data_IF_226268518643
#
_entry.id   IF_226268518643
#
_cell.length_a   1.000
_cell.length_b   1.000
_cell.length_c   1.000
_cell.angle_alpha   90.00
_cell.angle_beta   90.00
_cell.angle_gamma   90.00
#
_symmetry.space_group_name_H-M   'P 1'
#
loop_
_entity.id
_entity.type
_entity.pdbx_description
1 polymer ?
#
# COMPACT_ATOMS: atom_id res chain seq x y z
N UNK A 1 71.03 -46.74 25.63
CA UNK A 1 69.56 -47.23 25.89
C UNK A 1 68.70 -46.55 26.95
N UNK A 2 67.91 -45.96 26.45
CA UNK A 2 67.58 -44.41 25.95
C UNK A 2 66.68 -43.72 27.04
N UNK A 3 66.76 -42.57 26.72
CA UNK A 3 66.27 -41.69 27.46
C UNK A 3 64.73 -41.44 26.49
N UNK A 4 63.89 -41.86 27.86
CA UNK A 4 62.34 -41.39 28.09
C UNK A 4 62.25 -39.72 27.62
N UNK A 5 61.56 -39.22 26.34
CA UNK A 5 60.96 -38.01 26.14
C UNK A 5 59.82 -38.05 26.37
N UNK A 6 59.37 -37.43 28.02
CA UNK A 6 57.23 -37.68 27.79
C UNK A 6 56.80 -36.19 26.87
N UNK A 7 56.46 -36.67 25.80
CA UNK A 7 55.83 -35.19 25.56
C UNK A 7 54.66 -34.92 26.05
N UNK A 8 53.88 -34.17 25.96
CA UNK A 8 53.11 -32.98 26.53
C UNK A 8 51.52 -33.10 25.43
N UNK A 9 50.77 -33.80 25.31
CA UNK A 9 49.91 -33.53 24.57
C UNK A 9 49.53 -31.84 24.91
N UNK A 10 48.67 -31.25 23.86
CA UNK A 10 48.30 -29.91 23.86
C UNK A 10 46.85 -30.21 24.04
N UNK A 11 46.68 -29.43 25.06
CA UNK A 11 45.48 -29.09 26.10
C UNK A 11 44.81 -27.45 25.47
N UNK A 12 45.60 -26.74 24.56
CA UNK A 12 45.38 -25.38 24.50
C UNK A 12 44.03 -24.97 23.28
N UNK A 13 44.06 -25.82 22.00
CA UNK A 13 42.97 -25.95 21.63
C UNK A 13 41.70 -25.71 21.18
N UNK A 14 41.07 -26.65 22.25
CA UNK A 14 39.72 -27.14 22.54
C UNK A 14 38.97 -25.26 23.38
N UNK A 15 39.68 -25.16 24.13
CA UNK A 15 39.23 -24.04 24.63
C UNK A 15 38.63 -23.11 24.31
N UNK A 16 39.48 -22.61 23.41
CA UNK A 16 38.99 -21.72 21.90
C UNK A 16 37.69 -21.51 21.02
N UNK A 17 37.57 -23.12 21.04
CA UNK A 17 36.10 -23.21 20.01
C UNK A 17 34.91 -23.04 21.13
N UNK A 18 34.82 -23.57 22.19
CA UNK A 18 33.81 -23.28 22.60
C UNK A 18 33.64 -22.19 23.76
N UNK A 19 34.42 -21.35 23.93
CA UNK A 19 33.76 -19.53 24.29
C UNK A 19 33.63 -18.89 22.90
N UNK A 20 33.54 -19.49 21.90
CA UNK A 20 33.75 -18.88 20.55
C UNK A 20 32.11 -18.86 20.06
N UNK A 21 31.79 -20.29 19.98
CA UNK A 21 30.76 -20.38 19.81
C UNK A 21 29.35 -20.12 21.10
N UNK A 22 29.77 -19.90 22.11
CA UNK A 22 29.45 -19.62 23.63
C UNK A 22 28.84 -18.10 22.97
N UNK A 23 30.06 -17.30 22.66
CA UNK A 23 29.89 -15.46 22.07
C UNK A 23 29.10 -15.64 21.15
N UNK A 24 29.09 -15.87 19.95
CA UNK A 24 27.85 -16.43 18.51
C UNK A 24 26.62 -16.28 18.98
N UNK A 25 26.10 -17.08 20.19
CA UNK A 25 25.14 -17.49 20.45
C UNK A 25 24.75 -16.12 21.23
N UNK A 26 25.13 -15.69 22.37
CA UNK A 26 24.66 -14.51 22.63
C UNK A 26 24.48 -13.79 22.21
N UNK A 27 25.51 -13.16 21.09
CA UNK A 27 25.73 -12.51 20.44
C UNK A 27 24.11 -12.60 19.04
N UNK A 28 23.52 -13.81 18.72
CA UNK A 28 22.24 -14.08 18.06
C UNK A 28 20.93 -14.12 19.11
N UNK A 29 21.32 -14.51 20.08
CA UNK A 29 20.04 -14.35 20.70
C UNK A 29 19.56 -12.65 21.14
N UNK A 30 20.84 -11.97 21.52
CA UNK A 30 20.66 -10.29 21.61
C UNK A 30 20.48 -9.25 20.20
N UNK A 31 20.46 -10.15 19.19
CA UNK A 31 19.65 -9.84 18.10
C UNK A 31 18.77 -9.83 17.65
N UNK A 32 18.23 -11.52 18.25
CA UNK A 32 16.94 -11.21 18.44
C UNK A 32 16.21 -10.93 19.08
N UNK A 33 16.30 -10.83 20.41
CA UNK A 33 15.58 -10.06 20.86
C UNK A 33 15.61 -8.45 20.83
N UNK A 34 16.66 -7.58 20.44
CA UNK A 34 16.53 -6.05 19.48
C UNK A 34 15.57 -6.21 18.63
N UNK A 35 15.35 -7.11 17.81
CA UNK A 35 14.27 -7.44 16.84
C UNK A 35 13.15 -7.24 17.29
N UNK A 36 12.83 -7.79 17.86
CA UNK A 36 11.54 -8.27 18.92
C UNK A 36 10.80 -6.81 19.57
N UNK A 37 12.22 -6.29 20.09
CA UNK A 37 11.66 -5.13 20.85
C UNK A 37 10.70 -4.23 19.72
N UNK A 38 11.64 -3.81 18.70
CA UNK A 38 12.05 -3.18 17.52
C UNK A 38 10.46 -2.92 16.58
N UNK A 39 9.81 -4.77 16.63
CA UNK A 39 8.87 -5.13 16.33
C UNK A 39 7.63 -4.40 17.08
N UNK A 40 7.64 -4.81 18.76
CA UNK A 40 6.67 -4.25 19.64
C UNK A 40 7.03 -3.08 19.96
N UNK A 41 7.59 -1.89 19.62
CA UNK A 41 7.84 -0.71 19.51
C UNK A 41 6.83 -0.21 18.39
N UNK A 42 6.83 -0.49 16.99
CA UNK A 42 5.81 -0.36 16.24
C UNK A 42 4.63 -0.65 16.03
N UNK A 43 4.28 -2.10 16.48
CA UNK A 43 3.09 -2.50 17.11
C UNK A 43 2.16 -1.08 17.85
N UNK A 44 2.99 -1.00 19.02
CA UNK A 44 2.71 0.19 19.81
C UNK A 44 2.77 1.28 19.44
N UNK A 45 3.56 1.99 18.22
CA UNK A 45 3.68 3.15 17.65
C UNK A 45 2.28 3.44 16.39
N UNK A 46 2.22 1.97 15.76
CA UNK A 46 0.90 2.01 14.91
C UNK A 46 -0.38 2.27 15.55
N UNK A 47 -0.57 1.13 16.97
CA UNK A 47 -1.81 0.85 17.85
C UNK A 47 -1.80 3.00 18.21
N UNK A 48 -1.08 3.07 18.70
CA UNK A 48 -1.19 4.44 18.91
C UNK A 48 -1.53 5.79 17.85
N UNK A 49 -1.16 5.84 16.85
CA UNK A 49 -1.57 6.13 15.55
C UNK A 49 -2.86 5.84 15.06
N UNK A 50 -3.52 4.93 15.20
CA UNK A 50 -4.52 3.81 15.15
C UNK A 50 -5.80 4.09 15.91
N UNK A 51 -5.20 4.83 17.17
CA UNK A 51 -6.16 5.46 18.51
C UNK A 51 -6.15 6.60 17.88
N UNK A 52 -5.38 7.60 17.28
CA UNK A 52 -5.16 8.99 16.77
C UNK A 52 -6.10 9.14 15.95
N UNK A 53 -5.94 8.35 14.63
CA UNK A 53 -6.68 8.40 13.66
C UNK A 53 -8.34 7.90 13.70
N UNK A 54 -8.59 7.04 14.54
CA UNK A 54 -9.97 6.88 14.93
C UNK A 54 -10.69 7.55 16.14
N UNK A 55 -9.78 8.36 16.56
CA UNK A 55 -10.24 9.76 17.40
C UNK A 55 -10.52 10.83 16.38
N UNK A 56 -9.89 11.00 15.59
CA UNK A 56 -9.85 12.07 14.35
C UNK A 56 -11.45 11.56 13.00
N UNK A 57 -11.32 10.12 13.17
CA UNK A 57 -12.35 9.48 12.19
C UNK A 57 -13.72 9.67 13.18
N UNK A 58 -13.52 9.58 14.84
CA UNK A 58 -14.67 9.96 15.53
C UNK A 58 -15.32 11.40 15.44
N UNK A 59 -14.79 12.35 15.57
CA UNK A 59 -14.79 13.82 15.13
C UNK A 59 -15.34 14.17 13.70
N UNK A 60 -14.41 13.37 12.61
CA UNK A 60 -14.71 13.54 11.72
C UNK A 60 -16.46 12.90 11.16
N UNK A 61 -16.49 11.86 11.92
CA UNK A 61 -18.31 11.24 11.60
C UNK A 61 -19.29 12.30 12.58
N UNK A 62 -18.63 12.88 13.53
CA UNK A 62 -19.75 13.88 13.99
C UNK A 62 -20.00 15.01 13.67
N UNK A 63 -18.61 15.67 12.81
CA UNK A 63 -19.19 16.74 11.95
C UNK A 63 -19.94 16.54 10.30
N UNK A 64 -19.41 15.03 9.86
CA UNK A 64 -21.01 14.75 9.19
C UNK A 64 -22.12 14.54 9.26
N UNK A 65 -22.23 14.27 10.66
CA UNK A 65 -23.75 14.09 10.72
C UNK A 65 -24.35 15.28 11.02
N UNK A 66 -23.41 16.05 11.49
CA UNK A 66 -23.71 17.77 11.31
C UNK A 66 -24.26 17.76 9.75
N UNK A 67 -23.30 17.60 9.14
CA UNK A 67 -23.22 18.08 7.50
C UNK A 67 -24.74 17.40 7.09
N UNK A 68 -24.70 15.95 7.20
CA UNK A 68 -26.08 15.62 6.70
C UNK A 68 -27.39 16.51 6.83
N UNK A 69 -27.63 16.71 8.02
CA UNK A 69 -29.25 17.84 8.29
C UNK A 69 -28.66 19.03 7.53
N UNK A 70 -28.05 19.33 6.63
CA UNK A 70 -27.92 20.87 5.72
C UNK A 70 -27.85 19.93 4.27
N UNK A 71 -27.37 19.26 4.07
CA UNK A 71 -27.61 18.59 2.66
C UNK A 71 -28.65 18.53 1.86
N UNK A 72 -30.04 17.94 2.86
CA UNK A 72 -30.81 17.85 2.33
C UNK A 72 -31.76 19.41 1.61
N UNK A 73 -31.02 20.21 1.49
CA UNK A 73 -31.23 21.10 0.80
C UNK A 73 -30.43 22.48 0.06
N UNK A 74 -29.09 21.52 -0.83
CA UNK A 74 -28.52 22.32 -1.69
C UNK A 74 -28.12 20.89 -2.80
N UNK A 75 -28.85 20.74 -3.48
CA UNK A 75 -28.71 20.72 -4.95
C UNK A 75 -28.20 21.32 -5.51
N UNK A 76 -26.96 20.90 -6.10
CA UNK A 76 -26.24 22.07 -6.96
C UNK A 76 -24.99 22.96 -6.32
N UNK A 77 -23.72 22.28 -6.56
CA UNK A 77 -22.92 22.80 -7.65
C UNK A 77 -21.56 22.35 -7.48
N UNK A 78 -20.90 22.07 -8.54
CA UNK A 78 -19.43 21.34 -8.59
C UNK A 78 -19.22 20.73 -9.90
N UNK A 79 -19.95 20.93 -10.83
CA UNK A 79 -19.68 20.30 -12.39
C UNK A 79 -18.77 21.56 -12.75
N UNK A 80 -16.89 20.92 -12.93
CA UNK A 80 -16.46 21.38 -13.79
C UNK A 80 -16.50 20.19 -15.57
N UNK A 81 -17.34 21.05 -15.94
CA UNK A 81 -17.10 20.83 -17.66
C UNK A 81 -16.08 21.48 -17.55
N UNK A 82 -14.69 20.94 -17.99
CA UNK A 82 -13.65 21.12 -18.97
C UNK A 82 -14.45 20.21 -20.14
N UNK A 83 -14.86 21.14 -21.19
CA UNK A 83 -14.81 20.27 -22.41
C UNK A 83 -13.88 20.61 -23.00
N UNK A 84 -13.74 19.21 -23.42
CA UNK A 84 -12.47 18.92 -24.86
C UNK A 84 -11.38 17.88 -24.08
N UNK A 85 -12.15 17.05 -23.42
CA UNK A 85 -10.96 16.01 -22.22
C UNK A 85 -11.47 15.03 -23.10
N UNK A 86 -10.47 14.16 -23.83
CA UNK A 86 -10.48 12.10 -23.90
C UNK A 86 -11.47 11.96 -23.23
N UNK A 87 -12.82 10.88 -24.36
CA UNK A 87 -12.99 10.07 -22.58
C UNK A 87 -12.49 8.86 -22.41
N UNK A 88 -13.10 8.57 -21.10
CA UNK A 88 -12.59 7.58 -19.90
C UNK A 88 -13.44 6.08 -20.86
N UNK A 89 -12.59 5.07 -21.78
CA UNK A 89 -13.32 4.02 -21.96
C UNK A 89 -13.38 2.51 -21.05
N UNK A 90 -14.24 2.07 -20.81
CA UNK A 90 -14.54 1.18 -19.56
C UNK A 90 -13.54 -0.03 -19.68
N UNK A 91 -12.69 -0.54 -18.84
CA UNK A 91 -11.78 -1.57 -18.59
C UNK A 91 -10.43 -0.87 -19.25
N UNK A 92 -9.84 0.56 -19.54
CA UNK A 92 -9.20 1.58 -19.73
C UNK A 92 -7.83 1.07 -18.55
N UNK A 93 -6.72 0.13 -19.06
CA UNK A 93 -5.90 0.38 -17.96
C UNK A 93 -4.40 1.67 -18.02
N UNK A 94 -4.42 2.14 -17.11
CA UNK A 94 -3.15 2.85 -16.87
C UNK A 94 -2.62 3.47 -15.48
N UNK A 95 -1.85 4.47 -15.37
CA UNK A 95 -1.35 5.01 -14.37
C UNK A 95 -2.72 5.66 -14.05
N UNK A 96 -2.91 6.02 -12.63
CA UNK A 96 -3.85 6.73 -12.31
C UNK A 96 -3.84 8.46 -13.07
N UNK A 97 -2.56 8.92 -12.57
CA UNK A 97 -2.32 10.15 -13.23
C UNK A 97 -2.43 10.53 -14.69
N UNK A 98 -2.44 9.51 -15.06
CA UNK A 98 -2.99 9.56 -16.67
C UNK A 98 -4.09 9.13 -17.03
N UNK A 99 -5.16 8.93 -16.39
CA UNK A 99 -6.39 8.09 -16.91
C UNK A 99 -7.20 9.57 -15.94
N UNK A 100 -6.71 10.59 -14.95
CA UNK A 100 -7.04 11.66 -14.32
C UNK A 100 -7.02 12.97 -16.09
N UNK A 101 -6.34 12.52 -16.71
CA UNK A 101 -6.25 13.29 -17.77
C UNK A 101 -7.31 13.16 -19.02
N UNK A 102 -8.59 12.26 -18.90
CA UNK A 102 -9.45 12.03 -19.77
C UNK A 102 -10.72 11.87 -18.76
N UNK A 103 -12.16 12.42 -19.40
CA UNK A 103 -13.18 12.01 -18.23
C UNK A 103 -13.84 11.05 -18.34
N UNK A 104 -14.21 11.00 -17.24
CA UNK A 104 -14.92 9.05 -16.59
C UNK A 104 -16.50 9.94 -16.99
N UNK A 105 -16.89 11.13 -17.38
CA UNK A 105 -18.41 11.69 -17.90
C UNK A 105 -19.54 10.99 -16.68
N UNK A 106 -19.03 11.17 -15.26
CA UNK A 106 -19.38 10.80 -14.46
C UNK A 106 -20.20 8.93 -14.54
N UNK A 107 -19.30 8.11 -15.43
CA UNK A 107 -19.79 6.85 -15.54
C UNK A 107 -18.57 5.93 -15.14
N UNK A 108 -17.08 6.71 -14.84
CA UNK A 108 -16.49 5.51 -14.94
C UNK A 108 -15.82 6.27 -13.42
N UNK A 109 -15.22 5.58 -12.47
CA UNK A 109 -14.05 5.58 -11.43
C UNK A 109 -13.24 4.88 -11.82
N UNK A 110 -11.77 5.47 -12.01
CA UNK A 110 -10.33 5.16 -11.65
C UNK A 110 -10.08 4.25 -10.42
N UNK A 111 -10.32 3.36 -10.62
CA UNK A 111 -10.18 1.90 -9.27
C UNK A 111 -9.01 2.05 -9.54
N UNK A 112 -8.25 1.87 -8.02
CA UNK A 112 -6.57 1.31 -7.96
C UNK A 112 -6.74 0.43 -7.55
N UNK A 113 -5.55 -0.15 -7.99
CA UNK A 113 -5.06 -1.84 -7.86
C UNK A 113 -3.94 -2.11 -7.78
N UNK A 114 -3.29 -2.35 -6.73
CA UNK A 114 -3.85 -2.32 -5.15
C UNK A 114 -4.29 -0.82 -4.91
N UNK A 115 -5.12 -0.89 -3.57
CA UNK A 115 -5.54 0.37 -3.28
C UNK A 115 -4.68 1.27 -2.94
N UNK A 116 -5.26 2.63 -3.08
CA UNK A 116 -4.10 3.67 -2.73
C UNK A 116 -3.61 4.05 -1.23
N UNK A 117 -4.42 3.44 -0.54
CA UNK A 117 -4.16 3.36 0.65
C UNK A 117 -3.18 2.36 0.67
N UNK A 118 -3.12 1.30 0.74
CA UNK A 118 -2.40 0.13 0.82
C UNK A 118 -0.72 0.25 0.13
N UNK A 119 -1.06 0.94 -0.78
CA UNK A 119 0.57 1.63 -1.42
C UNK A 119 0.97 2.64 -0.40
N UNK A 120 0.28 3.79 -0.28
CA UNK A 120 0.88 4.70 0.86
C UNK A 120 1.26 4.09 2.13
N UNK A 121 0.63 3.07 2.78
CA UNK A 121 1.69 2.39 3.99
C UNK A 121 2.40 1.15 3.56
N UNK A 122 2.65 1.08 2.32
CA UNK A 122 3.23 0.08 2.18
C UNK A 122 4.89 1.33 1.72
N UNK A 123 4.38 2.43 1.50
CA UNK A 123 5.65 3.48 1.60
C UNK A 123 6.29 4.23 2.92
N UNK A 124 4.66 3.90 3.99
CA UNK A 124 5.55 4.63 5.17
C UNK A 124 6.45 3.56 5.65
N UNK A 125 6.16 2.26 5.66
CA UNK A 125 6.68 1.38 6.56
C UNK A 125 8.36 0.96 5.66
N UNK A 126 8.62 1.41 4.23
CA UNK A 126 10.19 1.64 3.69
C UNK A 126 10.34 2.70 4.73
N UNK A 127 10.22 3.74 4.58
CA UNK A 127 10.53 4.92 5.28
C UNK A 127 10.63 4.85 6.24
N UNK A 128 9.57 4.08 7.13
CA UNK A 128 10.09 3.95 8.87
C UNK A 128 11.50 3.01 9.10
N UNK A 129 11.45 1.75 8.30
CA UNK A 129 12.36 0.81 8.05
C UNK A 129 13.70 1.27 8.11
N UNK A 130 13.70 2.49 6.80
CA UNK A 130 14.84 3.29 6.75
C UNK A 130 15.35 4.16 7.49
N UNK A 131 14.50 4.36 8.73
CA UNK A 131 14.92 5.45 9.04
C UNK A 131 15.28 6.78 8.71
N UNK A 132 14.44 6.74 7.46
CA UNK A 132 14.23 8.20 6.67
C UNK A 132 13.00 9.11 7.45
N UNK A 133 13.63 10.58 7.77
CA UNK A 133 12.92 11.66 8.29
C UNK A 133 12.33 12.86 6.80
N UNK A 134 11.15 12.28 6.07
CA UNK A 134 11.01 13.62 4.97
C UNK A 134 10.80 14.73 5.59
N UNK A 135 10.96 15.99 4.46
CA UNK A 135 10.32 16.77 4.44
C UNK A 135 9.11 17.15 4.79
N UNK A 136 8.38 18.22 5.11
CA UNK A 136 6.82 18.58 4.91
C UNK A 136 6.66 18.51 3.33
N UNK A 137 7.36 19.40 2.50
CA UNK A 137 7.66 19.16 1.02
C UNK A 137 7.72 17.94 0.49
N UNK A 138 8.50 16.96 0.82
CA UNK A 138 8.52 15.78 0.54
C UNK A 138 7.05 14.71 0.96
N UNK A 139 6.85 14.83 2.04
CA UNK A 139 5.53 14.12 2.70
C UNK A 139 4.31 14.74 1.70
N UNK A 140 4.03 15.77 1.61
CA UNK A 140 3.08 16.55 0.87
C UNK A 140 3.25 16.00 -0.74
N UNK A 141 4.52 16.19 -1.46
CA UNK A 141 4.56 15.82 -2.47
C UNK A 141 4.87 13.98 -3.01
N UNK A 142 4.90 13.11 -2.38
CA UNK A 142 4.77 12.07 -1.86
C UNK A 142 3.27 11.38 -1.65
N UNK A 143 2.96 11.93 -0.48
CA UNK A 143 1.60 11.18 -0.01
C UNK A 143 0.45 12.02 -0.21
N UNK A 144 0.18 13.16 -1.04
CA UNK A 144 -1.27 13.61 -0.65
C UNK A 144 -2.01 13.09 -1.94
N UNK A 145 -3.02 13.57 -2.10
CA UNK A 145 -4.18 13.27 -2.60
C UNK A 145 -3.68 13.36 -4.06
N UNK A 146 -3.18 14.38 -4.87
CA UNK A 146 -2.18 13.98 -6.11
C UNK A 146 -0.89 13.54 -6.45
N UNK A 147 -0.38 13.15 -5.08
CA UNK A 147 0.73 13.33 -4.32
C UNK A 147 1.47 11.78 -5.49
N UNK A 148 3.13 11.68 -5.38
CA UNK A 148 3.89 10.57 -6.80
C UNK A 148 2.92 9.25 -6.35
N UNK A 149 2.54 8.77 -4.81
CA UNK A 149 2.25 7.59 -4.88
C UNK A 149 0.83 7.23 -5.84
N UNK A 150 0.04 7.89 -5.43
CA UNK A 150 -1.76 8.54 -6.11
C UNK A 150 -1.67 8.62 -7.69
N UNK A 151 -0.53 8.93 -8.57
CA UNK A 151 -0.74 9.66 -9.52
C UNK A 151 0.02 8.20 -10.13
N UNK A 152 1.43 7.58 -9.58
CA UNK A 152 1.69 5.98 -10.14
C UNK A 152 0.71 5.35 -10.10
N UNK A 153 0.17 4.85 -9.09
CA UNK A 153 -0.56 3.33 -8.83
C UNK A 153 -1.21 3.55 -10.11
N UNK A 154 -1.23 1.58 -10.61
CA UNK A 154 -2.27 0.68 -11.07
C UNK A 154 -3.83 1.41 -11.36
N UNK A 155 -4.20 1.53 -12.03
CA UNK A 155 -6.03 1.91 -12.30
C UNK A 155 -6.35 0.98 -13.41
N UNK A 156 -7.77 1.09 -13.37
CA UNK A 156 -8.54 0.71 -14.38
C UNK A 156 -9.79 1.17 -14.30
N UNK A 157 -10.25 1.60 -15.25
CA UNK A 157 -12.01 2.38 -15.34
C UNK A 157 -12.47 1.26 -15.11
N UNK A 158 -13.29 1.72 -14.41
CA UNK A 158 -14.77 0.58 -13.53
C UNK A 158 -15.88 1.42 -13.85
N UNK A 159 -17.10 0.45 -13.68
CA UNK A 159 -18.29 1.83 -14.48
C UNK A 159 -18.51 1.79 -12.26
N UNK A 160 -19.21 3.22 -12.30
CA UNK A 160 -19.22 3.37 -11.02
C UNK A 160 -20.14 2.56 -9.94
N UNK A 161 -21.19 2.17 -10.57
CA UNK A 161 -21.99 0.98 -9.78
C UNK A 161 -21.32 -0.11 -9.48
N UNK A 162 -20.07 -0.59 -10.40
CA UNK A 162 -19.79 -1.87 -10.40
C UNK A 162 -18.78 -1.61 -9.53
N UNK A 163 -17.68 -0.79 -9.35
CA UNK A 163 -16.75 -0.33 -8.93
C UNK A 163 -17.49 -0.07 -6.90
N UNK A 164 -18.31 0.80 -6.96
CA UNK A 164 -19.01 1.20 -5.69
C UNK A 164 -19.47 -0.41 -4.85
N UNK A 165 -19.76 -1.10 -5.55
CA UNK A 165 -20.96 -2.29 -5.03
C UNK A 165 -19.63 -3.27 -5.10
N UNK A 166 -18.92 -3.76 -5.95
CA UNK A 166 -17.93 -4.86 -5.37
C UNK A 166 -16.97 -4.99 -5.33
N UNK A 167 -16.18 -3.61 -5.08
CA UNK A 167 -14.56 -3.40 -4.65
C UNK A 167 -14.68 -3.54 -3.44
N UNK A 168 -13.77 -4.37 -2.96
CA UNK A 168 -13.63 -4.55 -1.74
C UNK A 168 -13.02 -3.25 -0.78
N UNK A 169 -11.99 -2.28 -1.55
CA UNK A 169 -11.50 -1.34 -1.17
C UNK A 169 -12.30 -0.63 -1.07
N UNK A 170 -13.57 -0.10 -1.77
CA UNK A 170 -14.09 1.04 -2.13
C UNK A 170 -14.81 1.83 -0.72
N UNK A 171 -14.81 2.81 -0.65
CA UNK A 171 -15.30 4.07 0.52
C UNK A 171 -14.82 3.27 1.87
N UNK A 172 -15.57 3.06 2.73
CA UNK A 172 -15.45 2.29 4.25
C UNK A 172 -15.19 1.12 4.15
N UNK A 173 -14.87 0.29 3.12
CA UNK A 173 -14.49 -0.98 3.25
C UNK A 173 -13.22 -0.92 3.88
N UNK A 174 -12.60 -0.45 3.21
CA UNK A 174 -11.06 -0.56 3.34
C UNK A 174 -9.92 -0.10 4.76
N UNK A 175 -10.95 -0.57 5.95
CA UNK A 175 -10.51 -0.24 6.86
C UNK A 175 -8.35 -0.65 7.22
N UNK A 176 -8.46 0.18 8.23
CA UNK A 176 -6.93 0.51 8.67
C UNK A 176 -6.40 -0.91 8.85
N UNK A 177 -7.01 -1.92 9.77
CA UNK A 177 -6.46 -3.34 9.64
C UNK A 177 -6.29 -4.24 8.43
N UNK A 178 -7.11 -3.74 6.72
CA UNK A 178 -7.08 -4.10 5.51
C UNK A 178 -5.67 -3.65 5.02
N UNK A 179 -5.97 -2.08 5.38
CA UNK A 179 -4.69 -1.96 4.39
C UNK A 179 -3.29 -1.98 5.29
N UNK A 180 -3.24 -2.47 6.39
CA UNK A 180 -2.16 -2.60 6.86
C UNK A 180 -1.44 -4.41 6.60
N UNK A 181 -2.62 -4.98 6.26
CA UNK A 181 -1.97 -5.95 5.40
C UNK A 181 -1.53 -6.46 4.49
N UNK A 182 -2.75 -5.55 3.50
CA UNK A 182 -2.37 -5.71 1.88
C UNK A 182 -1.20 -4.79 1.86
N UNK A 183 -0.78 -3.62 2.67
CA UNK A 183 0.84 -2.99 2.47
C UNK A 183 2.07 -4.07 2.33
N UNK A 184 1.64 -5.11 3.22
CA UNK A 184 2.37 -6.22 3.73
C UNK A 184 2.92 -7.52 2.29
N UNK A 185 1.80 -7.02 1.21
CA UNK A 185 2.02 -7.80 -0.11
C UNK A 185 1.25 -7.18 -1.14
N UNK A 186 1.57 -6.42 -1.63
CA UNK A 186 0.25 -5.28 -2.42
C UNK A 186 0.51 -6.20 -3.82
N UNK A 187 1.30 -7.17 -3.90
CA UNK A 187 0.55 -8.39 -5.42
C UNK A 187 -0.73 -9.01 -4.65
N UNK A 188 -0.58 -9.44 -3.57
CA UNK A 188 -2.10 -10.55 -3.37
C UNK A 188 -3.47 -9.16 -3.11
N UNK A 189 -2.74 -8.16 -2.56
CA UNK A 189 -3.76 -6.93 -2.50
C UNK A 189 -4.51 -7.02 -3.82
N UNK A 190 -3.71 -5.97 -5.19
CA UNK A 190 -3.90 -6.34 -6.18
C UNK A 190 -4.81 -7.20 -6.79
N UNK A 191 -4.02 -8.33 -6.48
CA UNK A 191 -5.15 -9.98 -6.85
C UNK A 191 -6.45 -10.07 -6.33
N UNK A 192 -6.37 -9.79 -4.87
CA UNK A 192 -7.84 -9.57 -4.08
C UNK A 192 -8.94 -8.45 -4.49
N UNK A 193 -7.91 -7.67 -5.12
CA UNK A 193 -8.62 -6.33 -5.34
C UNK A 193 -9.50 -6.63 -6.93
N UNK A 194 -8.94 -7.43 -7.89
CA UNK A 194 -9.45 -7.71 -9.19
C UNK A 194 -10.11 -8.65 -8.57
N UNK A 195 -10.64 -9.88 -8.45
CA UNK A 195 -10.84 -10.97 -7.92
C UNK A 195 -12.35 -10.67 -7.49
N UNK A 196 -12.29 -9.87 -6.43
CA UNK A 196 -13.67 -9.04 -5.67
C UNK A 196 -14.55 -8.54 -6.92
N UNK A 197 -13.85 -8.03 -8.17
CA UNK A 197 -14.78 -7.46 -8.95
C UNK A 197 -14.92 -8.25 -10.33
N UNK A 198 -14.20 -9.81 -10.50
CA UNK A 198 -13.90 -10.62 -11.71
C UNK A 198 -15.10 -11.53 -10.78
N UNK A 199 -15.34 -11.55 -9.78
CA UNK A 199 -16.65 -12.95 -9.00
C UNK A 199 -17.79 -12.22 -9.02
N UNK A 200 -18.13 -10.90 -8.75
CA UNK A 200 -19.25 -10.02 -9.12
C UNK A 200 -19.40 -10.21 -10.29
N UNK A 201 -18.72 -10.12 -11.41
CA UNK A 201 -19.19 -9.76 -13.10
C UNK A 201 -19.63 -11.48 -13.72
N UNK A 202 -18.87 -12.67 -12.95
CA UNK A 202 -19.02 -14.00 -13.10
C UNK A 202 -20.67 -14.56 -12.70
N UNK A 203 -21.39 -13.87 -11.24
CA UNK A 203 -22.59 -14.02 -11.03
C UNK A 203 -23.78 -13.82 -11.57
N UNK A 204 -24.60 -14.67 -11.74
CA UNK A 204 -25.83 -14.13 -13.00
C UNK A 204 -27.12 -13.24 -11.71
N UNK A 205 -26.56 -13.71 -10.83
CA UNK A 205 -27.80 -12.77 -9.49
C UNK A 205 -27.27 -11.44 -9.06
N UNK A 206 -26.20 -10.72 -9.70
CA UNK A 206 -25.33 -9.70 -9.53
C UNK A 206 -25.78 -8.51 -10.39
N UNK A 207 -26.32 -7.50 -10.17
CA UNK A 207 -26.12 -6.64 -11.16
C UNK A 207 -25.06 -5.70 -11.30
N UNK A 208 -25.24 -5.55 -12.90
CA UNK A 208 -23.77 -5.12 -13.50
C UNK A 208 -24.11 -3.92 -14.45
N UNK A 209 -23.09 -2.90 -13.99
CA UNK A 209 -23.19 -2.13 -15.51
C UNK A 209 -21.91 -2.36 -16.29
N UNK A 210 -21.23 -3.52 -16.45
CA UNK A 210 -20.28 -3.66 -17.19
C UNK A 210 -20.76 -4.83 -18.44
N UNK A 211 -20.67 -4.28 -19.64
CA UNK A 211 -21.03 -4.74 -20.35
C UNK A 211 -19.81 -6.01 -20.73
N UNK A 212 -19.76 -7.39 -22.22
CA UNK A 212 -19.46 -8.17 -21.88
C UNK A 212 -18.05 -7.81 -22.81
N UNK A 213 -17.77 -6.09 -23.66
CA UNK A 213 -17.01 -5.77 -23.90
C UNK A 213 -16.10 -5.31 -23.38
N UNK A 214 -16.48 -4.39 -22.06
CA UNK A 214 -15.84 -3.90 -20.81
C UNK A 214 -15.13 -4.97 -20.35
N UNK A 215 -15.75 -6.07 -19.75
CA UNK A 215 -15.47 -7.28 -19.15
C UNK A 215 -14.16 -7.80 -19.61
N UNK A 216 -14.10 -7.96 -20.71
CA UNK A 216 -13.31 -8.58 -21.53
C UNK A 216 -11.79 -7.64 -21.61
N UNK A 217 -12.09 -6.17 -21.75
CA UNK A 217 -11.36 -4.75 -21.35
C UNK A 217 -10.64 -5.28 -20.13
N UNK A 218 -11.36 -5.22 -18.97
CA UNK A 218 -10.97 -5.33 -17.58
C UNK A 218 -10.29 -6.72 -17.81
N UNK A 219 -10.65 -7.95 -17.79
CA UNK A 219 -9.66 -9.27 -17.83
C UNK A 219 -8.37 -8.79 -18.33
N UNK A 220 -8.50 -8.41 -19.11
CA UNK A 220 -7.09 -7.83 -20.28
C UNK A 220 -6.21 -7.17 -19.31
N UNK A 221 -6.73 -6.10 -18.71
CA UNK A 221 -5.89 -5.10 -17.77
C UNK A 221 -5.41 -5.42 -16.64
N UNK A 222 -6.53 -6.46 -15.65
CA UNK A 222 -6.51 -7.46 -14.69
C UNK A 222 -5.15 -7.82 -15.07
N UNK A 223 -4.98 -9.06 -15.76
CA UNK A 223 -3.77 -10.03 -16.13
C UNK A 223 -2.82 -9.14 -16.65
N UNK A 224 -2.51 -7.90 -16.72
CA UNK A 224 -1.32 -7.09 -16.81
C UNK A 224 -1.41 -6.51 -15.70
N UNK A 225 -1.84 -6.65 -14.62
CA UNK A 225 -1.62 -6.21 -13.36
C UNK A 225 -1.05 -7.20 -12.55
N UNK A 226 -1.72 -8.29 -12.53
CA UNK A 226 -1.42 -9.75 -11.94
C UNK A 226 0.10 -9.77 -12.09
N UNK A 227 0.56 -9.65 -13.54
CA UNK A 227 2.33 -9.94 -13.52
C UNK A 227 3.39 -8.98 -13.23
N UNK A 228 2.66 -8.03 -11.80
CA UNK A 228 3.38 -6.79 -11.23
C UNK A 228 3.76 -7.65 -10.43
N UNK A 229 4.62 -8.16 -9.73
CA UNK A 229 5.21 -8.77 -8.49
C UNK A 229 5.23 -7.86 -7.59
N UNK A 230 4.85 -8.39 -6.20
CA UNK A 230 5.36 -7.62 -4.28
C UNK A 230 6.47 -6.85 -4.68
N UNK A 231 7.90 -7.14 -5.24
CA UNK A 231 9.05 -6.97 -5.24
C UNK A 231 9.36 -5.64 -6.13
N UNK A 232 8.30 -5.43 -7.76
CA UNK A 232 8.79 -4.35 -8.51
C UNK A 232 7.29 -3.70 -7.80
N UNK A 233 6.48 -3.67 -7.51
CA UNK A 233 5.76 -2.66 -6.59
C UNK A 233 6.75 -1.55 -5.35
N UNK A 234 7.69 -2.44 -4.62
CA UNK A 234 8.24 -1.86 -3.54
C UNK A 234 9.28 -1.11 -4.65
N UNK A 235 9.82 -1.88 -5.71
CA UNK A 235 10.75 -0.98 -6.11
C UNK A 235 10.58 0.50 -7.26
N UNK A 236 9.29 0.41 -7.45
CA UNK A 236 8.63 1.37 -7.95
C UNK A 236 8.14 2.58 -6.58
N UNK A 237 8.00 1.82 -5.61
CA UNK A 237 7.66 3.06 -4.64
C UNK A 237 8.62 3.56 -3.84
N UNK A 238 10.08 2.51 -4.10
CA UNK A 238 11.95 2.81 -4.13
C UNK A 238 11.86 4.67 -4.43
N UNK A 239 11.76 4.31 -5.94
CA UNK A 239 11.81 5.03 -7.18
C UNK A 239 11.16 6.55 -6.35
N UNK A 240 9.62 6.33 -6.47
CA UNK A 240 9.17 7.80 -5.90
C UNK A 240 9.36 8.56 -4.79
N UNK A 241 9.70 7.33 -3.50
CA UNK A 241 10.46 8.38 -2.11
C UNK A 241 11.98 8.83 -2.66
N UNK A 242 12.15 8.08 -3.18
CA UNK A 242 13.99 8.83 -3.89
C UNK A 242 13.54 10.37 -4.63
N UNK A 243 12.82 10.22 -5.25
CA UNK A 243 12.70 11.58 -6.04
C UNK A 243 11.43 12.45 -5.45
N UNK A 244 10.79 11.97 -4.58
CA UNK A 244 10.58 12.92 -3.78
C UNK A 244 11.54 13.65 -2.73
N UNK A 245 12.11 12.96 -2.18
CA UNK A 245 13.38 13.58 -1.39
C UNK A 245 14.34 14.70 -2.32
N UNK A 246 14.84 13.80 -3.00
CA UNK A 246 15.86 14.67 -3.98
C UNK A 246 14.95 16.37 -4.46
N UNK A 247 13.73 16.08 -4.65
CA UNK A 247 13.37 17.19 -5.23
C UNK A 247 12.62 18.38 -4.29
N UNK A 248 12.84 17.52 -2.66
CA UNK A 248 12.16 18.51 -1.81
C UNK A 248 13.17 18.22 -0.60
N UNK A 249 14.53 18.56 -0.71
CA UNK A 249 15.42 18.68 -0.23
C UNK A 249 14.87 19.56 1.78
N UNK A 250 15.44 18.88 2.99
CA UNK A 250 15.30 19.50 3.87
C UNK A 250 16.03 21.46 3.73
N UNK A 251 15.70 22.05 3.87
CA UNK A 251 16.24 23.32 4.85
C UNK A 251 17.12 23.30 5.75
#
# INVERSE_FOLDING_TARGET
MPVFVLAVPAAAELIGAGLLALRAAIIANRARVAYQAAQAARLAAQAARAAELAEKAAEAAQAQAQAKEKEESAAKTGTTTVVGKKKLDCGEDGSYGDLQKKSGDNKFDRDHIPSKAALQEAARDMIAEAGITLSEGAEKALFGDNGAISKAGKTIATPKADHKNHSRTYGHRNTPKQVSQDAQDLQKAAEKDLDAIEEAMDDEDTEKEMDPECLEKYKKAADKIRKKTHAEYLDDLKKLIKDAIKNNPRK
#
